data_IF_069402427102
#
_entry.id   IF_069402427102
#
_cell.length_a   1.000
_cell.length_b   1.000
_cell.length_c   1.000
_cell.angle_alpha   90.00
_cell.angle_beta   90.00
_cell.angle_gamma   90.00
#
_symmetry.space_group_name_H-M   'P 1'
#
loop_
_entity.id
_entity.type
_entity.pdbx_description
1 polymer ?
#
# COMPACT_ATOMS: atom_id res chain seq x y z
N UNK A 1 -5.14 -17.26 -2.87
CA UNK A 1 -6.56 -17.51 -2.54
C UNK A 1 -7.10 -16.36 -2.61
N UNK A 2 -6.67 -15.20 -2.13
CA UNK A 2 -7.61 -14.11 -2.05
C UNK A 2 -7.09 -12.95 -3.24
N UNK A 3 -6.13 -13.41 -3.95
CA UNK A 3 -5.87 -12.85 -5.53
C UNK A 3 -6.97 -13.11 -6.32
N UNK A 4 -7.02 -14.59 -6.23
CA UNK A 4 -8.10 -15.19 -7.40
C UNK A 4 -9.50 -14.61 -6.88
N UNK A 5 -9.77 -14.51 -5.68
CA UNK A 5 -11.22 -14.09 -5.35
C UNK A 5 -11.21 -12.44 -6.19
N UNK A 6 -10.24 -11.52 -5.77
CA UNK A 6 -10.36 -10.17 -6.01
C UNK A 6 -10.33 -10.22 -7.84
N UNK A 7 -9.91 -10.85 -8.53
CA UNK A 7 -9.87 -10.76 -9.70
C UNK A 7 -11.18 -11.72 -10.39
N UNK A 8 -11.98 -12.84 -9.52
CA UNK A 8 -13.38 -13.24 -10.14
C UNK A 8 -14.14 -12.24 -9.60
N UNK A 9 -13.78 -11.61 -8.66
CA UNK A 9 -14.92 -10.20 -8.20
C UNK A 9 -15.03 -9.24 -9.30
N UNK A 10 -14.31 -8.94 -9.77
CA UNK A 10 -13.60 -8.29 -10.47
C UNK A 10 -14.46 -8.12 -12.22
N UNK A 11 -14.15 -9.53 -12.46
CA UNK A 11 -14.35 -10.05 -13.84
C UNK A 11 -15.93 -10.37 -13.62
N UNK A 12 -16.85 -10.97 -12.37
CA UNK A 12 -18.03 -10.98 -12.24
C UNK A 12 -19.00 -9.69 -12.26
N UNK A 13 -18.20 -8.31 -11.41
CA UNK A 13 -18.74 -6.82 -11.83
C UNK A 13 -18.83 -6.25 -13.37
N UNK A 14 -18.16 -6.90 -14.63
CA UNK A 14 -18.11 -6.92 -15.88
C UNK A 14 -17.16 -5.88 -15.89
N UNK A 15 -15.86 -6.19 -15.55
CA UNK A 15 -14.35 -5.95 -16.17
C UNK A 15 -14.24 -6.83 -17.26
N UNK A 16 -13.75 -6.02 -18.09
CA UNK A 16 -13.02 -7.30 -19.34
C UNK A 16 -11.78 -7.98 -19.13
N UNK A 17 -10.61 -7.10 -18.69
CA UNK A 17 -9.48 -7.46 -18.37
C UNK A 17 -9.09 -7.11 -16.68
N UNK A 18 -8.56 -7.94 -15.71
CA UNK A 18 -8.33 -7.95 -14.22
C UNK A 18 -6.53 -8.06 -14.30
N UNK A 19 -5.56 -7.17 -13.84
CA UNK A 19 -4.24 -7.05 -13.52
C UNK A 19 -3.82 -6.54 -12.26
N UNK A 20 -3.73 -7.29 -11.23
CA UNK A 20 -3.73 -7.40 -9.93
C UNK A 20 -1.92 -6.67 -9.54
N UNK A 21 -2.03 -5.36 -8.67
CA UNK A 21 -0.86 -4.77 -8.49
C UNK A 21 -0.50 -4.35 -7.56
N UNK A 22 0.13 -4.92 -6.77
CA UNK A 22 0.81 -4.53 -5.52
C UNK A 22 1.42 -2.92 -4.74
N UNK A 23 0.26 -2.87 -3.37
CA UNK A 23 -0.38 -1.66 -3.57
C UNK A 23 1.00 -0.87 -3.46
N UNK A 24 1.80 -1.36 -2.12
CA UNK A 24 3.47 -0.24 -2.83
C UNK A 24 3.49 0.00 -4.15
N UNK A 25 3.72 -0.94 -4.99
CA UNK A 25 4.65 -0.42 -6.09
C UNK A 25 3.18 0.63 -7.03
N UNK A 26 2.13 0.18 -6.32
CA UNK A 26 0.82 1.15 -7.19
C UNK A 26 1.29 2.56 -6.51
N UNK A 27 1.70 2.77 -5.44
CA UNK A 27 2.18 4.02 -4.88
C UNK A 27 3.33 4.62 -5.43
N UNK A 28 4.56 3.75 -5.78
CA UNK A 28 5.53 4.23 -5.75
C UNK A 28 5.32 4.52 -7.12
N UNK A 29 4.62 4.29 -8.34
CA UNK A 29 4.09 4.56 -9.63
C UNK A 29 3.49 6.31 -9.43
N UNK A 30 2.45 5.93 -8.44
CA UNK A 30 2.01 7.23 -8.67
C UNK A 30 2.82 8.25 -7.84
N UNK A 31 3.48 8.11 -7.27
CA UNK A 31 4.53 9.31 -6.53
C UNK A 31 5.79 9.37 -7.71
N UNK A 32 5.65 9.01 -8.83
CA UNK A 32 6.82 9.22 -9.60
C UNK A 32 8.37 8.76 -9.60
N UNK A 33 8.12 7.61 -8.55
CA UNK A 33 9.31 7.01 -8.03
C UNK A 33 10.32 6.25 -9.24
N UNK A 34 11.09 6.24 -9.12
CA UNK A 34 12.43 5.58 -10.72
C UNK A 34 11.82 3.80 -10.10
N UNK A 35 10.92 3.37 -10.37
CA UNK A 35 10.72 2.00 -10.06
C UNK A 35 11.43 1.10 -10.88
N UNK A 36 11.48 1.37 -12.19
CA UNK A 36 11.96 0.53 -13.48
C UNK A 36 13.81 1.02 -13.27
N UNK A 37 14.36 1.13 -11.96
CA UNK A 37 15.95 1.87 -12.08
C UNK A 37 16.48 0.50 -11.16
N UNK A 38 17.46 0.29 -11.33
CA UNK A 38 18.30 -0.86 -10.34
C UNK A 38 18.50 -0.33 -8.93
N UNK A 39 18.71 0.81 -8.75
CA UNK A 39 18.70 1.35 -7.13
C UNK A 39 17.10 1.42 -6.37
N UNK A 40 17.49 1.00 -5.32
CA UNK A 40 16.25 0.79 -4.69
C UNK A 40 15.38 2.18 -4.37
N UNK A 41 13.86 2.16 -4.59
CA UNK A 41 13.34 3.04 -3.78
C UNK A 41 12.45 2.87 -2.69
N UNK A 42 12.18 3.73 -1.71
CA UNK A 42 11.57 3.60 -0.56
C UNK A 42 10.42 3.96 -0.74
N UNK A 43 9.03 3.05 -0.10
CA UNK A 43 7.81 3.72 -0.32
C UNK A 43 7.70 3.37 1.39
N UNK A 44 7.06 4.43 1.99
CA UNK A 44 6.07 4.58 3.26
C UNK A 44 4.73 4.85 3.08
N UNK A 45 3.62 3.83 3.02
CA UNK A 45 2.61 3.57 2.50
C UNK A 45 1.47 3.94 3.81
N UNK A 46 0.99 5.36 4.24
CA UNK A 46 -0.15 4.95 6.00
C UNK A 46 -0.80 5.11 5.40
N UNK A 47 -2.18 3.88 5.43
CA UNK A 47 -3.48 3.39 5.18
C UNK A 47 -4.04 4.87 6.78
N UNK A 48 -5.29 4.01 6.73
CA UNK A 48 -6.43 4.30 8.02
C UNK A 48 -5.44 3.00 9.35
N UNK A 49 -6.15 1.74 9.00
CA UNK A 49 -5.49 0.90 9.74
C UNK A 49 -4.07 -0.33 9.59
N UNK A 50 -3.01 0.27 8.84
CA UNK A 50 -1.95 -0.06 8.34
C UNK A 50 -0.72 0.67 7.73
N UNK A 51 0.45 0.42 7.74
CA UNK A 51 1.66 0.84 7.55
C UNK A 51 2.54 0.36 6.86
N UNK A 52 2.78 0.35 5.98
CA UNK A 52 3.13 -0.58 4.99
C UNK A 52 4.58 0.12 4.19
N UNK A 53 5.70 -0.45 4.64
CA UNK A 53 6.97 -0.29 4.17
C UNK A 53 7.66 -1.14 2.99
N UNK A 54 8.22 -0.63 2.21
CA UNK A 54 8.55 -1.50 0.80
C UNK A 54 9.54 -1.05 0.16
N UNK A 55 10.49 -1.62 -0.21
CA UNK A 55 11.31 -1.38 -1.41
C UNK A 55 11.35 -1.88 -2.83
N UNK A 56 11.48 -1.15 -3.36
CA UNK A 56 11.34 -1.20 -4.79
C UNK A 56 12.31 -1.23 -5.63
N UNK A 57 12.70 -2.10 -6.32
CA UNK A 57 13.98 -2.01 -7.45
C UNK A 57 13.31 -2.49 -8.76
N UNK A 58 14.04 -2.02 -10.04
CA UNK A 58 13.67 -3.32 -11.09
C UNK A 58 11.92 -3.72 -11.31
N UNK A 59 11.08 -2.82 -10.77
CA UNK A 59 9.79 -3.05 -11.12
C UNK A 59 9.32 -4.09 -10.61
N UNK A 60 10.08 -4.42 -8.99
CA UNK A 60 9.85 -5.64 -8.32
C UNK A 60 10.01 -5.32 -6.92
N UNK A 61 8.92 -5.29 -5.93
CA UNK A 61 9.01 -5.14 -4.69
C UNK A 61 9.78 -6.36 -3.47
N UNK A 62 11.17 -5.59 -3.61
CA UNK A 62 12.50 -6.21 -3.36
C UNK A 62 12.12 -6.79 -1.61
N UNK A 63 11.68 -6.13 -0.77
CA UNK A 63 11.44 -5.98 0.53
C UNK A 63 10.38 -5.35 1.44
N UNK A 64 8.93 -6.07 1.87
CA UNK A 64 7.98 -5.76 2.15
C UNK A 64 7.32 -5.98 3.67
N UNK A 65 7.29 -4.93 4.48
CA UNK A 65 6.36 -4.87 5.74
C UNK A 65 5.34 -4.46 5.72
N UNK A 66 4.37 -5.11 7.07
CA UNK A 66 3.31 -4.60 7.25
C UNK A 66 3.25 -4.24 8.56
N UNK A 67 2.48 -2.97 9.42
CA UNK A 67 2.49 -2.99 10.71
C UNK A 67 0.80 -2.55 10.82
N UNK A 68 0.37 -3.07 11.90
CA UNK A 68 -1.06 -2.50 12.15
C UNK A 68 -1.53 -1.42 12.73
N UNK A 69 -0.78 -0.22 12.49
CA UNK A 69 -0.85 1.11 12.71
C UNK A 69 -0.76 1.99 11.94
N UNK A 70 -2.08 2.76 11.83
CA UNK A 70 -2.11 3.70 10.48
C UNK A 70 -2.96 5.12 11.17
N UNK A 71 -3.59 5.70 10.21
CA UNK A 71 -4.09 7.40 10.47
C UNK A 71 -4.96 6.66 11.91
N UNK A 72 -6.01 6.08 11.81
CA UNK A 72 -6.61 5.69 12.78
C UNK A 72 -6.17 6.05 14.35
N UNK A 73 -5.04 4.84 14.26
CA UNK A 73 -4.24 5.59 15.60
C UNK A 73 -3.73 6.78 16.36
N UNK A 74 -3.37 7.37 15.12
CA UNK A 74 -2.36 8.70 15.27
C UNK A 74 -3.99 9.78 15.76
N UNK A 75 -5.09 9.58 15.13
CA UNK A 75 -6.23 10.68 15.17
C UNK A 75 -6.74 10.10 16.50
N UNK A 76 -6.67 8.74 16.86
CA UNK A 76 -7.09 8.51 18.53
C UNK A 76 -5.85 8.97 19.73
N UNK A 77 -4.90 8.97 19.06
CA UNK A 77 -4.06 9.93 19.70
C UNK A 77 -4.18 10.83 20.38
N UNK A 78 -4.20 11.63 19.10
CA UNK A 78 -4.60 13.31 19.08
C UNK A 78 -5.53 13.66 19.82
N UNK A 79 -6.66 13.03 19.46
CA UNK A 79 -7.68 12.81 20.23
C UNK A 79 -7.59 13.00 21.40
N UNK A 80 -6.92 11.81 22.07
CA UNK A 80 -6.97 11.36 24.01
C UNK A 80 -6.36 12.49 24.17
N UNK A 81 -4.60 13.09 23.71
CA UNK A 81 -3.94 14.33 24.10
C UNK A 81 -4.75 15.55 24.67
N UNK A 82 -5.90 15.87 23.38
CA UNK A 82 -6.76 17.19 23.32
C UNK A 82 -7.85 17.12 24.84
N UNK A 83 -8.40 15.52 24.98
CA UNK A 83 -9.13 15.00 25.85
C UNK A 83 -8.41 15.72 27.46
N UNK A 84 -7.23 15.03 27.54
CA UNK A 84 -6.64 15.22 29.02
C UNK A 84 -6.30 16.73 28.81
N UNK A 85 -6.24 17.41 27.74
CA UNK A 85 -5.48 19.09 28.28
C UNK A 85 -5.87 19.54 27.32
#
# INVERSE_FOLDING_TARGET
VERRAIRESALGAGAREVFLIEEPMAAAIGAGLPVEEARGSMVVDIGGGTTEIALISLNGVVYAESVRVGGDRFDEAIITYVRRN
#
